data_IF_023676374178
#
_entry.id   IF_023676374178
#
_cell.length_a   1.000
_cell.length_b   1.000
_cell.length_c   1.000
_cell.angle_alpha   90.00
_cell.angle_beta   90.00
_cell.angle_gamma   90.00
#
_symmetry.space_group_name_H-M   'P 1'
#
loop_
_entity.id
_entity.type
_entity.pdbx_description
1 polymer ?
#
# COMPACT_ATOMS: atom_id res chain seq x y z
N UNK A 1 10.67 -4.97 -24.58
CA UNK A 1 10.94 -4.14 -24.42
C UNK A 1 12.39 -3.33 -24.60
N UNK A 2 13.56 -4.56 -24.72
CA UNK A 2 14.80 -4.22 -25.05
C UNK A 2 14.66 -3.81 -26.75
N UNK A 3 13.60 -4.28 -27.73
CA UNK A 3 13.20 -4.08 -28.78
C UNK A 3 13.30 -2.97 -29.44
N UNK A 4 12.71 -1.94 -29.13
CA UNK A 4 12.23 -1.07 -29.13
C UNK A 4 13.43 0.41 -29.41
N UNK A 5 14.21 0.23 -28.71
CA UNK A 5 15.61 0.71 -28.38
C UNK A 5 16.57 0.03 -30.13
N UNK A 6 16.10 -1.08 -30.56
CA UNK A 6 16.78 -1.26 -31.50
C UNK A 6 16.37 -1.32 -32.91
N UNK A 7 14.90 -1.11 -32.75
CA UNK A 7 14.10 -0.72 -34.29
C UNK A 7 14.74 0.40 -34.45
N UNK A 8 14.23 1.90 -33.74
CA UNK A 8 14.66 2.85 -34.01
C UNK A 8 15.70 3.87 -32.94
N UNK A 9 16.66 4.40 -34.20
CA UNK A 9 18.17 4.45 -33.75
C UNK A 9 18.04 5.82 -33.61
N UNK A 10 16.75 6.41 -33.52
CA UNK A 10 16.94 7.71 -33.00
C UNK A 10 16.73 8.16 -31.40
N UNK A 11 16.67 7.40 -30.63
CA UNK A 11 15.83 7.62 -29.20
C UNK A 11 17.02 7.06 -27.97
N UNK A 12 17.55 8.21 -27.33
CA UNK A 12 18.49 8.26 -26.21
C UNK A 12 18.33 7.91 -25.05
N UNK A 13 16.81 8.33 -24.28
CA UNK A 13 16.75 8.03 -23.16
C UNK A 13 15.14 7.69 -23.05
N UNK A 14 14.37 7.02 -22.17
CA UNK A 14 12.65 6.56 -21.83
C UNK A 14 13.00 7.00 -20.01
N UNK A 15 11.97 7.45 -19.64
CA UNK A 15 11.66 7.75 -18.16
C UNK A 15 10.29 7.24 -17.80
N UNK A 16 10.14 6.41 -16.79
CA UNK A 16 8.66 5.94 -16.32
C UNK A 16 9.03 6.13 -15.02
N UNK A 17 8.20 7.38 -14.53
CA UNK A 17 8.21 8.27 -13.23
C UNK A 17 6.34 7.59 -12.93
N UNK A 18 6.67 6.91 -11.22
CA UNK A 18 5.22 6.41 -11.07
C UNK A 18 5.25 6.53 -9.65
N UNK A 19 4.27 6.80 -9.38
CA UNK A 19 3.61 7.66 -7.70
C UNK A 19 1.87 6.82 -7.93
N UNK A 20 2.14 6.19 -6.82
CA UNK A 20 1.02 5.05 -7.16
C UNK A 20 -0.28 5.40 -6.35
N UNK A 21 -0.56 6.66 -6.27
CA UNK A 21 -1.78 6.94 -5.43
C UNK A 21 -3.13 6.92 -6.39
N UNK A 22 -3.82 6.19 -6.75
CA UNK A 22 -4.99 5.89 -7.38
C UNK A 22 -5.57 4.64 -6.62
N UNK A 23 -6.02 4.53 -5.82
CA UNK A 23 -6.55 3.55 -4.86
C UNK A 23 -5.63 2.25 -4.71
N UNK A 24 -5.18 2.66 -3.61
CA UNK A 24 -4.36 1.20 -3.63
C UNK A 24 -5.70 0.31 -3.16
N UNK A 25 -6.12 -0.28 -3.75
CA UNK A 25 -7.05 -2.00 -3.52
C UNK A 25 -6.67 -2.51 -2.80
N UNK A 26 -6.64 -2.27 -1.67
CA UNK A 26 -5.82 -2.75 -0.38
C UNK A 26 -7.45 -3.99 -0.60
N UNK A 27 -7.09 -5.31 -0.75
CA UNK A 27 -7.75 -7.07 -0.46
C UNK A 27 -8.49 -6.61 0.62
N UNK A 28 -8.08 -6.03 1.72
CA UNK A 28 -9.01 -5.71 2.92
C UNK A 28 -10.40 -4.85 2.73
N UNK A 29 -10.41 -3.75 1.65
CA UNK A 29 -11.36 -2.89 1.55
C UNK A 29 -12.66 -3.47 1.21
N UNK A 30 -12.52 -4.65 0.14
CA UNK A 30 -13.12 -5.34 -0.09
C UNK A 30 -14.13 -6.33 0.94
N UNK A 31 -13.38 -6.95 1.80
CA UNK A 31 -13.91 -7.20 3.43
C UNK A 31 -14.72 -6.41 4.36
N UNK A 32 -13.95 -5.61 4.24
CA UNK A 32 -14.63 -4.20 5.05
C UNK A 32 -16.05 -3.97 4.65
N UNK A 33 -16.16 -3.51 3.13
CA UNK A 33 -17.64 -3.40 2.86
C UNK A 33 -18.70 -4.42 3.02
N UNK A 34 -18.18 -5.76 3.00
CA UNK A 34 -18.65 -7.07 3.29
C UNK A 34 -19.30 -6.66 4.38
N UNK A 35 -18.42 -6.45 6.27
CA UNK A 35 -18.85 -6.42 7.22
C UNK A 35 -19.76 -5.23 7.20
N UNK A 36 -19.30 -4.34 6.51
CA UNK A 36 -20.42 -2.74 6.81
C UNK A 36 -21.90 -2.91 6.12
N UNK A 37 -21.82 -3.59 5.15
CA UNK A 37 -23.42 -4.06 4.37
C UNK A 37 -24.18 -5.03 5.74
N UNK A 38 -23.62 -5.97 6.06
CA UNK A 38 -23.97 -6.66 7.01
C UNK A 38 -24.22 -6.02 7.86
N UNK A 39 -23.39 -5.42 8.62
CA UNK A 39 -24.15 -4.43 9.76
C UNK A 39 -25.32 -3.41 9.73
N UNK A 40 -25.14 -2.62 8.31
CA UNK A 40 -26.26 -1.67 8.26
C UNK A 40 -27.97 -2.85 7.71
N UNK A 41 -27.69 -4.03 7.62
CA UNK A 41 -28.97 -4.73 7.43
C UNK A 41 -29.51 -5.74 8.93
N UNK A 42 -28.29 -6.01 9.57
CA UNK A 42 -28.52 -6.84 10.85
C UNK A 42 -29.63 -5.83 11.95
N UNK A 43 -30.44 -6.32 12.38
CA UNK A 43 -31.14 -5.64 13.82
C UNK A 43 -29.94 -5.74 14.97
N UNK A 44 -29.02 -6.29 14.74
CA UNK A 44 -28.16 -6.29 16.14
C UNK A 44 -27.91 -5.50 16.85
N UNK A 45 -27.81 -4.77 17.81
CA UNK A 45 -27.41 -3.60 17.98
C UNK A 45 -25.81 -3.97 18.49
N UNK A 46 -24.74 -3.30 18.36
CA UNK A 46 -23.38 -3.89 18.39
C UNK A 46 -22.84 -2.91 19.83
N UNK A 47 -23.06 -3.30 21.43
CA UNK A 47 -22.77 -2.77 22.38
C UNK A 47 -21.35 -3.43 22.94
N UNK A 48 -20.46 -4.49 22.76
CA UNK A 48 -19.47 -5.30 22.73
C UNK A 48 -19.08 -5.33 21.87
N UNK A 49 -17.44 -5.30 21.93
CA UNK A 49 -16.35 -5.73 21.01
C UNK A 49 -17.20 -7.08 20.24
N UNK A 50 -16.92 -8.05 21.45
CA UNK A 50 -17.12 -9.48 20.54
C UNK A 50 -18.85 -9.35 20.32
N UNK A 51 -19.57 -8.79 19.62
CA UNK A 51 -20.87 -8.36 19.15
C UNK A 51 -20.22 -8.29 17.85
N UNK A 52 -19.08 -7.08 17.33
CA UNK A 52 -18.27 -7.39 16.41
C UNK A 52 -18.01 -8.77 15.58
N UNK A 53 -17.18 -9.46 16.64
CA UNK A 53 -16.53 -10.95 16.06
C UNK A 53 -17.62 -11.46 15.62
N UNK A 54 -18.84 -11.37 16.55
CA UNK A 54 -20.20 -12.28 16.05
C UNK A 54 -20.61 -12.44 14.39
N UNK A 55 -20.87 -10.40 14.55
CA UNK A 55 -21.07 -10.08 13.20
C UNK A 55 -19.75 -10.64 11.97
N UNK A 56 -18.95 -9.93 11.98
CA UNK A 56 -17.96 -10.70 11.29
C UNK A 56 -18.14 -12.00 10.75
N UNK A 57 -18.09 -13.15 11.62
CA UNK A 57 -18.46 -14.37 11.36
C UNK A 57 -19.61 -14.59 10.51
N UNK A 58 -20.99 -14.06 10.93
CA UNK A 58 -21.89 -14.42 10.23
C UNK A 58 -22.21 -13.51 8.73
N UNK A 59 -20.59 -13.12 8.08
CA UNK A 59 -21.30 -11.84 7.10
C UNK A 59 -21.13 -12.34 5.79
N UNK A 60 -20.68 -13.55 5.83
CA UNK A 60 -20.57 -14.59 4.44
C UNK A 60 -20.76 -16.34 4.69
N UNK A 61 -22.27 -16.40 4.10
CA UNK A 61 -23.00 -17.46 4.37
C UNK A 61 -21.98 -18.86 3.88
N UNK A 62 -21.38 -18.73 2.83
CA UNK A 62 -20.90 -19.63 1.64
C UNK A 62 -19.19 -19.63 2.17
N UNK A 63 -18.53 -18.66 2.68
CA UNK A 63 -16.73 -18.52 3.26
C UNK A 63 -16.87 -17.81 4.28
N UNK A 64 -17.40 -18.28 5.47
CA UNK A 64 -17.56 -17.48 6.67
C UNK A 64 -16.03 -16.89 7.13
N UNK A 65 -15.67 -15.93 7.62
CA UNK A 65 -14.37 -15.34 8.27
C UNK A 65 -13.86 -15.27 9.15
N UNK A 66 -13.10 -16.01 9.48
CA UNK A 66 -11.78 -16.44 10.55
C UNK A 66 -11.54 -15.30 11.36
N UNK A 67 -12.38 -14.91 12.15
CA UNK A 67 -11.98 -14.24 13.19
C UNK A 67 -10.92 -14.19 14.08
N UNK A 68 -9.53 -13.73 14.26
CA UNK A 68 -8.71 -13.65 15.54
C UNK A 68 -8.91 -12.87 15.80
N UNK A 69 -9.10 -12.61 17.48
CA UNK A 69 -9.26 -11.81 18.53
C UNK A 69 -7.88 -11.65 18.86
N UNK A 70 -7.37 -10.62 18.83
CA UNK A 70 -5.58 -10.23 19.45
C UNK A 70 -5.62 -9.86 20.61
N UNK A 71 -5.02 -9.79 21.50
CA UNK A 71 -4.75 -9.26 22.90
C UNK A 71 -3.49 -8.22 23.29
N UNK A 72 -3.43 -7.94 23.99
CA UNK A 72 -1.82 -6.72 24.17
C UNK A 72 -0.86 -7.80 23.82
N UNK A 73 -0.62 -9.20 24.44
CA UNK A 73 0.76 -9.70 23.76
C UNK A 73 0.78 -10.04 22.07
N UNK A 74 0.05 -10.08 21.71
CA UNK A 74 0.10 -10.45 20.48
C UNK A 74 0.49 -8.93 19.63
N UNK A 75 0.55 -7.87 20.37
CA UNK A 75 1.26 -6.63 19.48
C UNK A 75 2.26 -6.11 19.88
N UNK A 76 3.62 -6.07 19.14
CA UNK A 76 4.75 -5.88 19.07
C UNK A 76 4.98 -4.38 19.21
N UNK A 77 5.75 -3.75 20.46
CA UNK A 77 6.36 -2.66 20.17
C UNK A 77 7.49 -2.33 19.39
N UNK A 78 7.04 -1.40 18.31
CA UNK A 78 7.83 -1.02 17.16
C UNK A 78 8.35 0.70 17.38
N UNK A 79 8.04 1.32 18.57
CA UNK A 79 8.41 2.12 18.80
C UNK A 79 10.33 2.70 18.89
N UNK A 80 10.67 1.81 19.46
CA UNK A 80 12.11 1.58 19.17
C UNK A 80 13.06 2.17 17.64
N UNK A 81 12.75 1.01 17.26
CA UNK A 81 12.47 0.99 15.70
C UNK A 81 12.36 2.34 14.81
N UNK A 82 11.34 2.82 15.13
CA UNK A 82 10.96 4.32 14.46
C UNK A 82 12.02 5.26 15.24
N UNK A 83 12.51 5.41 16.02
CA UNK A 83 13.70 6.45 16.04
C UNK A 83 15.22 6.31 15.44
N UNK A 84 15.44 4.95 14.60
CA UNK A 84 16.11 4.78 14.14
C UNK A 84 16.41 5.01 12.78
N UNK A 85 16.91 4.39 11.88
CA UNK A 85 17.15 4.51 9.54
C UNK A 85 15.71 4.26 9.54
N UNK A 86 15.09 3.63 10.04
CA UNK A 86 13.02 3.50 9.51
C UNK A 86 12.04 4.71 9.91
N UNK A 87 12.71 5.86 10.14
CA UNK A 87 12.12 6.80 10.18
C UNK A 87 11.51 7.52 9.14
N UNK A 88 10.07 7.47 9.27
CA UNK A 88 9.70 8.16 7.53
C UNK A 88 10.19 9.50 7.48
N UNK A 89 11.20 9.45 7.00
CA UNK A 89 11.99 11.64 6.47
C UNK A 89 10.58 11.63 5.92
N UNK A 90 10.43 12.85 6.65
CA UNK A 90 9.44 13.89 5.21
C UNK A 90 9.95 15.15 4.92
N UNK A 91 11.20 15.34 4.58
CA UNK A 91 12.10 16.23 4.93
C UNK A 91 13.33 15.51 4.31
N UNK A 92 13.62 16.30 2.83
CA UNK A 92 15.35 15.65 1.69
C UNK A 92 16.28 16.28 2.64
N UNK A 93 17.68 16.01 2.53
CA UNK A 93 18.58 16.55 2.96
C UNK A 93 18.67 18.38 2.33
N UNK A 94 18.15 18.46 1.31
CA UNK A 94 18.09 20.59 1.52
C UNK A 94 16.92 21.01 2.32
N UNK A 95 16.07 20.44 2.90
CA UNK A 95 14.85 20.95 3.53
C UNK A 95 13.92 20.72 3.30
N UNK A 96 13.97 20.50 1.74
CA UNK A 96 12.67 20.32 0.98
C UNK A 96 11.47 19.24 1.48
N UNK A 97 10.65 19.34 1.84
CA UNK A 97 9.23 18.53 1.90
C UNK A 97 9.26 16.79 1.16
N UNK A 98 9.34 16.46 1.35
CA UNK A 98 9.06 14.86 0.51
C UNK A 98 8.21 14.40 0.23
N UNK A 99 6.98 15.10 -0.35
CA UNK A 99 5.73 14.11 -0.79
C UNK A 99 5.92 12.65 -1.06
N UNK A 100 5.44 12.03 -0.08
CA UNK A 100 5.76 10.35 -0.70
C UNK A 100 4.72 9.65 -1.33
N UNK A 101 3.36 10.91 -1.97
CA UNK A 101 2.67 10.25 -2.37
C UNK A 101 3.04 10.60 -4.20
N UNK A 102 4.54 11.25 -4.32
CA UNK A 102 5.00 11.66 -5.24
C UNK A 102 6.37 11.58 -5.64
N UNK A 103 6.80 10.21 -5.75
CA UNK A 103 8.04 9.99 -6.21
C UNK A 103 8.31 8.40 -6.48
N UNK A 104 8.16 7.98 -7.95
CA UNK A 104 9.11 6.97 -8.43
C UNK A 104 9.36 7.21 -10.25
N UNK A 105 10.62 6.59 -10.90
CA UNK A 105 11.17 6.65 -11.71
C UNK A 105 11.83 5.31 -12.66
N UNK A 106 11.32 4.76 -13.50
CA UNK A 106 12.31 4.08 -14.33
C UNK A 106 13.11 4.88 -15.43
N UNK A 107 14.38 5.21 -15.67
CA UNK A 107 14.96 5.87 -16.72
C UNK A 107 15.44 4.77 -17.53
N UNK A 108 15.62 4.83 -19.05
CA UNK A 108 16.42 3.58 -19.39
C UNK A 108 16.79 4.71 -20.39
N UNK A 109 18.24 4.44 -20.99
CA UNK A 109 19.31 5.46 -21.71
C UNK A 109 19.31 4.06 -22.90
N UNK A 110 19.79 4.53 -24.53
CA UNK A 110 20.31 4.06 -25.28
C UNK A 110 21.64 4.04 -25.28
N UNK A 111 22.60 4.48 -24.76
CA UNK A 111 23.94 4.69 -24.40
C UNK A 111 24.22 3.61 -23.06
N UNK A 112 23.43 3.18 -22.67
CA UNK A 112 23.50 2.07 -21.53
C UNK A 112 22.35 1.47 -21.69
N UNK A 113 22.18 0.53 -22.49
CA UNK A 113 20.63 -0.21 -22.47
C UNK A 113 20.40 -1.39 -20.94
N UNK A 114 19.69 -0.49 -20.17
CA UNK A 114 19.07 -0.82 -18.61
C UNK A 114 18.51 -0.15 -17.70
N UNK A 115 18.25 -0.71 -16.82
CA UNK A 115 17.04 0.12 -16.06
C UNK A 115 18.01 0.88 -14.84
N UNK A 116 17.60 2.51 -15.15
CA UNK A 116 18.07 3.36 -14.13
C UNK A 116 17.07 3.69 -13.23
N UNK A 117 16.77 3.35 -12.42
CA UNK A 117 15.77 3.59 -11.37
C UNK A 117 16.57 4.96 -10.52
N UNK A 118 16.07 6.46 -10.61
CA UNK A 118 16.37 7.34 -10.50
C UNK A 118 15.63 7.65 -9.36
N UNK A 119 15.23 8.00 -7.98
CA UNK A 119 14.98 8.81 -7.31
C UNK A 119 15.46 10.10 -7.97
N UNK A 120 14.83 10.98 -7.90
CA UNK A 120 14.76 12.70 -7.99
C UNK A 120 15.81 13.00 -6.48
N UNK A 121 17.33 14.32 -6.98
CA UNK A 121 17.96 14.21 -6.12
C UNK A 121 16.95 15.21 -4.80
#
# INVERSE_FOLDING_TARGET
MMSVFTEKKSIETIDHKFLISGHSHMECDTDHSVIERAKRKTTMKINHPYDWVQLMRSCKKKTPFIVKVLDIPDFYNFAQLLKGPLLMKEVNEDGVKFVWKEAQWLRYSSEAPGIHKTGLP
#
